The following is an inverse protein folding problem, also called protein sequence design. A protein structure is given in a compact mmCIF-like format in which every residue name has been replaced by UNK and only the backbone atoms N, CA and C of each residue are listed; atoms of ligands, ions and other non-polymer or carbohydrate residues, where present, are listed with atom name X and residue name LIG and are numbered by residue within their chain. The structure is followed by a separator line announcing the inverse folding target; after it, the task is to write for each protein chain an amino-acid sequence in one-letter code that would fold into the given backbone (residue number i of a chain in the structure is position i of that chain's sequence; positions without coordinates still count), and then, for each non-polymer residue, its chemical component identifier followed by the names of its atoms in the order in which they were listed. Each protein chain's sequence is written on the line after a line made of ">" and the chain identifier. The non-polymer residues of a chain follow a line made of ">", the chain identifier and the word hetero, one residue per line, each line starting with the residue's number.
data_IF_938650931781
#
_entry.id   IF_938650931781
#
_cell.length_a   1.000
_cell.length_b   1.000
_cell.length_c   1.000
_cell.angle_alpha   90.00
_cell.angle_beta   90.00
_cell.angle_gamma   90.00
#
_symmetry.space_group_name_H-M   'P 1'
#
loop_
_entity.id
_entity.type
_entity.pdbx_description
1 polymer ?
#
# COMPACT_ATOMS: atom_id res chain seq x y z
N UNK A 1 14.29 5.67 10.79
CA UNK A 1 12.71 6.63 10.99
C UNK A 1 12.79 7.18 9.37
N UNK A 2 11.69 6.40 9.37
CA UNK A 2 11.02 7.03 7.43
C UNK A 2 10.59 8.31 7.68
N UNK A 3 11.39 8.93 6.90
CA UNK A 3 10.94 10.55 6.85
C UNK A 3 9.39 10.40 5.59
N UNK A 4 8.90 10.15 6.10
CA UNK A 4 7.16 10.19 5.62
C UNK A 4 6.81 11.18 4.37
N UNK A 5 7.54 12.72 4.86
CA UNK A 5 7.68 13.73 3.53
C UNK A 5 8.24 13.11 2.39
N UNK A 6 9.14 12.70 2.50
CA UNK A 6 10.14 11.99 1.14
C UNK A 6 9.51 10.67 0.56
N UNK A 7 8.12 10.24 1.31
CA UNK A 7 7.82 9.02 0.76
C UNK A 7 6.90 9.33 0.06
N UNK A 8 6.51 8.75 -0.95
CA UNK A 8 5.48 8.75 -2.36
C UNK A 8 4.51 7.81 -2.69
N UNK A 9 3.43 7.58 -3.04
CA UNK A 9 2.99 6.46 -4.02
C UNK A 9 3.92 6.24 -4.67
N UNK A 10 4.41 6.77 -5.51
CA UNK A 10 5.37 5.91 -6.59
C UNK A 10 6.52 5.34 -6.17
N UNK A 11 7.14 6.14 -5.38
CA UNK A 11 8.43 5.19 -3.99
C UNK A 11 7.96 4.60 -3.61
N UNK A 12 6.60 3.85 -2.83
CA UNK A 12 6.24 2.84 -2.32
C UNK A 12 6.06 1.78 -3.80
N UNK A 13 5.31 2.28 -4.66
CA UNK A 13 5.47 1.23 -5.81
C UNK A 13 6.28 0.97 -6.43
N UNK A 14 7.97 1.83 -6.47
CA UNK A 14 9.10 1.39 -7.12
C UNK A 14 9.62 0.17 -6.36
N UNK A 15 9.35 0.81 -4.58
CA UNK A 15 10.28 0.14 -3.71
C UNK A 15 9.47 -1.46 -3.72
N UNK A 16 8.38 -1.90 -3.75
CA UNK A 16 7.09 -3.05 -3.87
C UNK A 16 7.81 -3.91 -5.08
N UNK A 17 7.80 -2.42 -6.40
CA UNK A 17 8.80 -3.25 -7.33
C UNK A 17 9.69 -4.10 -7.40
N UNK A 18 10.50 -3.60 -6.82
CA UNK A 18 12.16 -4.00 -7.04
C UNK A 18 11.89 -5.62 -5.61
N UNK A 19 10.77 -5.14 -4.77
CA UNK A 19 10.84 -6.70 -3.74
C UNK A 19 10.24 -7.95 -4.23
N UNK A 20 9.26 -7.71 -5.29
CA UNK A 20 8.24 -8.86 -6.11
C UNK A 20 8.66 -8.72 -7.48
N UNK A 21 8.90 -10.07 -8.24
CA UNK A 21 8.61 -9.89 -9.29
C UNK A 21 7.36 -9.87 -10.18
N UNK A 22 6.73 -8.97 -10.94
CA UNK A 22 5.37 -9.17 -11.53
C UNK A 22 5.40 -9.44 -12.81
N UNK A 23 3.84 -10.02 -12.83
CA UNK A 23 3.85 -10.29 -14.36
C UNK A 23 3.50 -8.62 -15.06
N UNK A 24 4.01 -8.59 -16.66
CA UNK A 24 3.78 -7.24 -17.14
C UNK A 24 2.18 -7.03 -17.51
N UNK A 25 1.39 -7.91 -16.96
CA UNK A 25 0.11 -7.21 -16.98
C UNK A 25 -0.97 -7.13 -15.30
N UNK A 26 0.27 -7.13 -14.22
CA UNK A 26 0.23 -6.83 -13.28
C UNK A 26 0.24 -5.64 -12.90
N UNK A 27 -0.77 -5.07 -11.82
CA UNK A 27 -0.07 -3.52 -11.63
C UNK A 27 -0.29 -3.75 -9.88
N UNK A 28 0.26 -2.63 -9.06
CA UNK A 28 0.23 -2.51 -7.94
C UNK A 28 -0.76 -1.54 -6.98
N UNK A 29 -1.38 -1.57 -6.22
CA UNK A 29 -2.49 -1.29 -5.56
C UNK A 29 -2.02 -1.07 -4.25
N UNK A 30 -1.74 0.30 -3.80
CA UNK A 30 -1.57 0.31 -2.21
C UNK A 30 -2.64 1.14 -1.21
N UNK A 31 -2.99 0.37 0.15
CA UNK A 31 -4.17 1.23 0.52
C UNK A 31 -3.76 1.19 1.91
N UNK A 32 -4.40 1.60 3.01
CA UNK A 32 -4.62 1.84 4.32
C UNK A 32 -5.45 1.07 4.98
N UNK A 33 -4.84 0.09 6.02
CA UNK A 33 -5.62 -0.92 6.68
C UNK A 33 -5.66 -0.55 8.26
N UNK A 34 -7.12 -0.51 8.38
CA UNK A 34 -7.43 -0.33 9.87
C UNK A 34 -8.09 -1.33 10.60
N UNK A 35 -7.23 -2.10 11.70
CA UNK A 35 -7.13 -3.17 11.79
C UNK A 35 -8.07 -2.90 12.81
N UNK A 36 -8.82 -1.78 13.23
CA UNK A 36 -9.93 -1.71 14.63
C UNK A 36 -11.20 -1.92 14.20
N UNK A 37 -11.38 -0.99 12.69
CA UNK A 37 -12.63 -1.25 11.99
C UNK A 37 -12.54 -1.83 10.92
N UNK A 38 -11.60 -2.64 10.64
CA UNK A 38 -11.64 -3.23 9.41
C UNK A 38 -11.45 -2.89 8.13
N UNK A 39 -11.73 -1.31 8.06
CA UNK A 39 -12.02 -0.28 6.91
C UNK A 39 -10.33 -0.76 6.26
N UNK A 40 -10.14 -0.63 4.75
CA UNK A 40 -9.44 -0.24 3.71
C UNK A 40 -9.72 0.97 2.90
N UNK A 41 -8.58 1.63 2.92
CA UNK A 41 -9.14 2.97 2.81
C UNK A 41 -7.90 3.21 1.28
N UNK A 42 -7.87 3.06 0.00
CA UNK A 42 -7.11 3.21 -1.64
C UNK A 42 -6.48 4.15 -1.53
N UNK A 43 -5.13 4.42 -1.67
CA UNK A 43 -4.01 5.62 -1.74
C UNK A 43 -4.61 6.30 -3.20
N UNK A 44 -4.74 7.16 -3.14
CA UNK A 44 -5.01 8.12 -4.02
C UNK A 44 -4.02 9.13 -4.91
N UNK A 45 -3.17 9.60 -4.11
CA UNK A 45 -2.31 10.31 -4.10
C UNK A 45 -1.25 10.22 -3.27
N UNK A 46 -0.20 11.25 -2.83
CA UNK A 46 0.69 11.46 -2.04
C UNK A 46 0.28 11.82 -0.56
N UNK A 47 -1.07 12.74 -0.67
CA UNK A 47 -1.27 12.93 0.38
C UNK A 47 -2.04 11.61 1.40
N UNK A 48 -2.87 11.29 0.63
CA UNK A 48 -3.17 9.67 1.56
C UNK A 48 -2.08 9.33 2.25
N UNK A 49 -0.89 8.81 1.28
CA UNK A 49 0.15 8.19 1.56
C UNK A 49 0.77 8.84 3.09
N UNK A 50 1.14 10.42 3.20
CA UNK A 50 1.37 10.55 4.02
C UNK A 50 0.39 10.95 5.36
N UNK A 51 -1.08 11.15 4.90
CA UNK A 51 -1.61 11.13 6.33
C UNK A 51 -1.92 9.22 6.53
N UNK A 52 -1.76 8.21 6.04
CA UNK A 52 -1.81 7.07 6.66
C UNK A 52 -0.18 7.25 7.50
N UNK A 53 0.68 7.39 6.68
CA UNK A 53 1.93 6.80 7.71
C UNK A 53 2.25 7.83 9.26
N UNK A 54 1.46 9.02 8.60
CA UNK A 54 1.19 10.00 10.38
C UNK A 54 0.16 9.55 10.96
N UNK A 55 -0.72 8.97 10.69
CA UNK A 55 -2.01 8.41 11.90
C UNK A 55 -1.86 6.64 12.09
N UNK A 56 -0.50 5.99 11.54
CA UNK A 56 0.28 5.20 11.60
C UNK A 56 0.77 4.97 13.03
N UNK A 57 1.47 6.04 13.35
CA UNK A 57 1.99 6.07 14.50
C UNK A 57 0.54 5.38 15.60
N UNK A 58 -0.31 5.20 15.31
CA UNK A 58 -1.40 4.41 16.10
C UNK A 58 -1.41 2.83 15.79
N UNK A 59 -1.35 2.18 16.53
CA UNK A 59 -0.52 0.88 16.22
C UNK A 59 -1.47 -0.12 15.75
N UNK A 60 -3.01 0.39 15.47
CA UNK A 60 -3.99 -0.14 14.51
C UNK A 60 -3.71 0.19 13.03
N UNK A 61 -2.92 0.58 12.68
CA UNK A 61 -2.87 0.93 11.03
C UNK A 61 -2.07 0.18 10.28
N UNK A 62 -2.18 -0.40 9.08
CA UNK A 62 -1.15 -1.15 8.15
C UNK A 62 -0.97 -0.88 7.14
N UNK A 63 -0.16 -0.60 6.19
CA UNK A 63 -0.55 -0.16 4.84
C UNK A 63 -0.33 -1.93 4.17
N UNK A 64 -1.46 -1.97 3.20
CA UNK A 64 -1.64 -3.41 2.63
C UNK A 64 -0.89 -3.00 1.05
N UNK A 65 -0.72 -3.76 0.47
CA UNK A 65 0.01 -3.95 -0.89
C UNK A 65 -1.22 -5.05 -2.12
N UNK A 66 -1.72 -4.89 -3.29
CA UNK A 66 -2.73 -5.59 -3.64
C UNK A 66 -1.88 -5.66 -4.91
N UNK A 67 -1.76 -6.91 -5.43
CA UNK A 67 -1.27 -7.26 -7.19
C UNK A 67 -2.70 -7.77 -7.58
N UNK A 68 -2.83 -6.72 -8.39
CA UNK A 68 -4.27 -6.83 -9.34
C UNK A 68 -3.82 -7.46 -10.57
N UNK A 69 -3.69 -8.86 -10.99
CA UNK A 69 -3.36 -9.17 -12.75
C UNK A 69 -4.53 -9.29 -13.75
N UNK A 70 -5.75 -8.36 -13.05
CA UNK A 70 -6.73 -8.44 -14.22
C UNK A 70 -7.72 -7.36 -13.49
N UNK A 71 -8.31 -6.23 -14.15
CA UNK A 71 -8.78 -5.62 -13.80
C UNK A 71 -10.57 -6.64 -13.06
N UNK A 72 -10.37 -7.41 -12.97
CA UNK A 72 -11.78 -7.95 -12.55
C UNK A 72 -11.62 -9.61 -11.71
N UNK A 73 -9.72 -9.66 -11.20
CA UNK A 73 -9.50 -10.75 -10.60
C UNK A 73 -9.17 -10.28 -9.02
N UNK A 74 -10.01 -9.84 -8.42
CA UNK A 74 -9.84 -10.02 -7.45
C UNK A 74 -8.96 -10.55 -6.26
N UNK A 75 -8.42 -11.66 -7.09
CA UNK A 75 -8.26 -12.74 -6.70
C UNK A 75 -6.22 -12.00 -5.06
N UNK A 76 -6.78 -11.99 -3.89
CA UNK A 76 -5.33 -11.79 -3.20
C UNK A 76 -4.23 -12.42 -3.36
N UNK A 77 -3.16 -11.71 -3.49
CA UNK A 77 -2.24 -12.56 -3.81
C UNK A 77 -1.35 -11.82 -2.87
N UNK A 78 -1.22 -11.39 -2.17
CA UNK A 78 -0.49 -11.14 -0.66
C UNK A 78 -0.51 -9.94 -0.11
N UNK A 79 -0.95 -10.12 1.23
CA UNK A 79 -0.93 -8.86 2.42
C UNK A 79 0.24 -8.54 3.02
N UNK A 80 0.85 -7.71 2.52
CA UNK A 80 2.23 -7.62 3.13
C UNK A 80 2.01 -6.82 3.50
N UNK A 81 2.62 -6.97 5.08
CA UNK A 81 3.02 -5.59 5.95
C UNK A 81 3.68 -4.53 5.05
N UNK A 82 3.68 -3.29 5.35
CA UNK A 82 4.36 -2.50 4.70
C UNK A 82 4.56 -1.71 6.23
N UNK A 83 6.43 -1.93 6.14
CA UNK A 83 6.82 -1.31 7.32
C UNK A 83 6.38 -0.26 8.43
#
# INVERSE_FOLDING_TARGET
>A
VVDYHQCTLESLEKDLAARVKWGSSQHVVISGYDMSTGEETLFKDNMDVAHALFVRKSDRKLILFRVLAHPKDKRLQSMIPAI
#
